data_IF_289287199552
#
_entry.id   IF_289287199552
#
_cell.length_a   1.000
_cell.length_b   1.000
_cell.length_c   1.000
_cell.angle_alpha   90.00
_cell.angle_beta   90.00
_cell.angle_gamma   90.00
#
_symmetry.space_group_name_H-M   'P 1'
#
loop_
_entity.id
_entity.type
_entity.pdbx_description
1 polymer ?
#
# COMPACT_ATOMS: atom_id res chain seq x y z
N UNK A 1 7.34 -1.84 -19.14
CA UNK A 1 8.43 -2.16 -18.39
C UNK A 1 8.26 -2.40 -16.67
N UNK A 2 9.49 -3.07 -16.20
CA UNK A 2 9.35 -4.26 -14.66
C UNK A 2 10.34 -2.95 -14.12
N UNK A 3 10.42 -2.68 -12.78
CA UNK A 3 11.92 -2.25 -12.27
C UNK A 3 11.58 -2.24 -10.71
N UNK A 4 12.37 -2.51 -9.88
CA UNK A 4 12.10 -2.35 -8.44
C UNK A 4 11.45 -1.48 -7.73
N UNK A 5 10.90 -1.59 -6.37
CA UNK A 5 10.05 -0.26 -6.07
C UNK A 5 10.26 -0.46 -4.34
N UNK A 6 10.76 0.51 -3.63
CA UNK A 6 11.27 0.59 -2.64
C UNK A 6 10.57 0.86 -1.79
N UNK A 7 9.01 1.45 -1.85
CA UNK A 7 8.11 1.56 -1.44
C UNK A 7 6.46 0.44 -1.36
N UNK A 8 5.87 1.02 -1.18
CA UNK A 8 4.60 0.81 -1.04
C UNK A 8 3.79 0.09 -2.34
N UNK A 9 3.43 -0.87 -2.47
CA UNK A 9 2.87 -1.42 -3.74
C UNK A 9 1.25 -1.21 -3.84
N UNK A 10 0.48 -0.43 -4.17
CA UNK A 10 -1.15 -0.82 -4.43
C UNK A 10 -1.60 -1.77 -4.01
N UNK A 11 -2.34 -2.27 -3.31
CA UNK A 11 -3.47 -3.41 -3.37
C UNK A 11 -4.31 -3.51 -4.14
N UNK A 12 -4.85 -2.36 -5.29
CA UNK A 12 -5.59 -2.26 -6.23
C UNK A 12 -5.73 -3.80 -7.33
N UNK A 13 -4.34 -3.83 -7.38
CA UNK A 13 -3.94 -4.57 -8.60
C UNK A 13 -2.68 -5.18 -8.51
N UNK A 14 -2.43 -6.07 -7.87
CA UNK A 14 -0.88 -6.94 -7.27
C UNK A 14 -1.24 -8.64 -7.29
N UNK A 15 -0.20 -9.05 -8.27
CA UNK A 15 0.22 -10.48 -8.09
C UNK A 15 1.31 -11.21 -7.41
N UNK A 16 1.37 -11.86 -6.55
CA UNK A 16 2.35 -12.48 -6.00
C UNK A 16 2.54 -14.06 -6.05
N UNK A 17 3.67 -14.35 -5.61
CA UNK A 17 3.52 -16.18 -5.26
C UNK A 17 2.48 -16.59 -4.45
N UNK A 18 1.73 -17.72 -4.37
CA UNK A 18 1.76 -18.61 -3.19
C UNK A 18 2.45 -18.25 -1.95
N UNK A 19 3.98 -18.34 -2.30
CA UNK A 19 4.65 -19.15 -1.38
C UNK A 19 4.53 -17.81 -0.15
N UNK A 20 4.26 -16.43 -0.97
CA UNK A 20 4.56 -15.51 0.08
C UNK A 20 3.58 -15.34 1.27
N UNK A 21 2.19 -15.95 1.13
CA UNK A 21 1.21 -15.98 1.97
C UNK A 21 1.63 -17.05 2.83
N UNK A 22 2.32 -17.78 1.96
CA UNK A 22 3.12 -19.26 2.98
C UNK A 22 3.89 -18.47 4.03
N UNK A 23 4.37 -17.96 3.80
CA UNK A 23 5.93 -17.51 4.37
C UNK A 23 5.63 -16.20 5.67
N UNK A 24 4.59 -15.01 4.94
CA UNK A 24 4.27 -13.95 5.73
C UNK A 24 2.81 -14.42 6.12
N UNK A 25 1.98 -15.08 5.59
CA UNK A 25 0.47 -15.06 6.31
C UNK A 25 -0.13 -14.31 5.18
N UNK A 26 -1.41 -14.18 5.86
CA UNK A 26 -2.28 -13.22 4.56
C UNK A 26 -2.20 -11.72 5.44
N UNK A 27 -3.06 -11.04 4.48
CA UNK A 27 -3.32 -9.11 5.29
C UNK A 27 -3.63 -9.04 6.36
N UNK A 28 -3.51 -8.46 7.08
CA UNK A 28 -3.60 -8.09 8.60
C UNK A 28 -5.04 -7.53 8.40
N UNK A 29 -5.92 -8.34 9.26
CA UNK A 29 -7.43 -8.13 9.32
C UNK A 29 -7.91 -6.83 10.51
N UNK A 30 -6.86 -6.51 11.34
CA UNK A 30 -6.91 -5.05 12.00
C UNK A 30 -7.31 -4.00 11.37
N UNK A 31 -6.60 -3.72 10.02
CA UNK A 31 -6.93 -2.48 9.36
C UNK A 31 -8.47 -2.30 9.15
N UNK A 32 -8.86 -3.16 8.96
CA UNK A 32 -10.73 -3.03 8.76
C UNK A 32 -10.97 -2.82 7.46
N UNK A 33 -11.72 -1.58 7.32
CA UNK A 33 -12.07 -1.34 6.15
C UNK A 33 -11.25 -0.84 5.25
N UNK A 34 -9.88 -0.94 5.16
CA UNK A 34 -8.49 -0.60 4.83
C UNK A 34 -8.10 0.43 5.37
N UNK A 35 -6.84 1.12 4.41
CA UNK A 35 -6.00 1.84 5.05
C UNK A 35 -4.86 1.35 5.79
N UNK A 36 -3.46 1.32 5.09
CA UNK A 36 -2.00 0.82 5.41
C UNK A 36 -2.07 -0.56 5.65
N UNK A 37 -2.82 -1.22 5.04
CA UNK A 37 -3.10 -2.86 4.99
C UNK A 37 -1.96 -3.10 3.69
N UNK A 38 -2.02 -2.27 2.91
CA UNK A 38 -0.95 -2.30 1.29
C UNK A 38 0.66 -2.10 2.17
N UNK A 39 0.99 -0.76 2.74
CA UNK A 39 1.98 -0.53 3.35
C UNK A 39 2.53 -1.65 4.56
N UNK A 40 1.88 -1.99 5.18
CA UNK A 40 1.88 -3.41 6.02
C UNK A 40 2.39 -4.91 5.08
N UNK A 41 1.55 -4.83 4.03
CA UNK A 41 1.95 -6.46 3.66
C UNK A 41 3.25 -6.12 2.58
N UNK A 42 3.23 -4.93 1.91
CA UNK A 42 4.80 -4.40 1.56
C UNK A 42 6.14 -4.72 2.34
N UNK A 43 6.09 -3.66 3.36
CA UNK A 43 7.06 -4.24 4.12
C UNK A 43 7.20 -5.44 4.66
N UNK A 44 6.28 -6.10 4.94
CA UNK A 44 6.02 -7.63 5.35
C UNK A 44 6.87 -8.56 4.29
N UNK A 45 6.36 -8.31 2.98
CA UNK A 45 6.95 -9.02 1.87
C UNK A 45 8.68 -8.31 1.83
N UNK A 46 8.84 -7.33 1.91
CA UNK A 46 9.91 -6.71 1.77
C UNK A 46 11.27 -7.75 3.11
N UNK A 47 10.76 -7.74 4.17
CA UNK A 47 11.77 -8.16 5.13
C UNK A 47 11.64 -9.36 5.29
N UNK A 48 10.94 -10.31 4.55
CA UNK A 48 10.90 -11.54 3.69
C UNK A 48 11.74 -12.23 2.95
N UNK A 49 12.57 -10.63 2.79
CA UNK A 49 13.55 -10.97 1.10
C UNK A 49 13.05 -11.08 -0.29
N UNK A 50 11.74 -10.84 -0.06
CA UNK A 50 10.92 -10.43 -1.30
C UNK A 50 11.63 -9.04 -2.04
N UNK A 51 11.28 -8.97 -3.03
CA UNK A 51 11.66 -7.67 -4.08
C UNK A 51 10.25 -7.23 -4.54
N UNK A 52 9.71 -6.02 -4.27
CA UNK A 52 8.48 -4.95 -4.68
C UNK A 52 8.79 -4.98 -6.32
N UNK A 53 8.26 -4.73 -7.05
CA UNK A 53 8.29 -4.63 -8.31
C UNK A 53 7.29 -3.49 -8.85
N UNK A 54 7.36 -2.54 -9.73
CA UNK A 54 6.08 -2.10 -10.65
C UNK A 54 6.25 -2.64 -11.88
N UNK A 55 5.05 -3.06 -12.52
CA UNK A 55 5.00 -3.20 -14.45
C UNK A 55 4.09 -2.33 -15.14
N UNK A 56 5.10 -0.88 -15.57
CA UNK A 56 4.42 -0.02 -16.53
C UNK A 56 4.10 -0.07 -17.06
N UNK A 57 4.10 -1.59 -18.22
CA UNK A 57 3.50 -1.65 -19.82
C UNK A 57 2.24 -2.27 -19.27
N UNK A 58 1.52 -2.43 -18.18
CA UNK A 58 0.31 -3.34 -17.77
C UNK A 58 -0.57 -1.83 -17.42
N UNK A 59 -2.01 -1.39 -18.07
CA UNK A 59 -2.97 -0.41 -17.55
C UNK A 59 -3.79 -1.19 -16.99
N UNK A 60 -4.66 -0.91 -16.19
CA UNK A 60 -5.39 -0.96 -15.17
C UNK A 60 -6.56 0.52 -14.79
N UNK A 61 -7.64 1.02 -14.81
CA UNK A 61 -8.46 2.04 -14.54
C UNK A 61 -8.28 1.60 -13.02
N UNK A 62 -8.41 2.39 -12.34
CA UNK A 62 -8.96 2.41 -10.68
C UNK A 62 -9.59 3.40 -10.15
N UNK A 63 -11.12 3.15 -9.78
CA UNK A 63 -11.96 4.37 -9.65
C UNK A 63 -11.74 4.91 -8.24
N UNK A 64 -10.34 4.73 -7.28
CA UNK A 64 -10.07 5.35 -6.43
C UNK A 64 -11.09 5.43 -5.47
N UNK A 65 -10.77 5.84 -4.68
CA UNK A 65 -11.69 5.61 -3.09
C UNK A 65 -12.94 5.61 -3.08
N UNK A 66 -13.89 4.78 -3.94
CA UNK A 66 -15.08 4.47 -3.41
C UNK A 66 -15.87 4.27 -2.45
N UNK A 67 -15.06 3.34 -1.85
CA UNK A 67 -15.37 3.17 -0.29
C UNK A 67 -15.45 3.80 0.35
N UNK A 68 -14.67 5.14 0.51
CA UNK A 68 -14.06 5.78 1.42
C UNK A 68 -14.90 7.79 1.22
N UNK A 69 -15.33 7.65 0.03
CA UNK A 69 -15.95 8.65 -0.35
C UNK A 69 -17.27 8.18 0.80
N UNK A 70 -17.70 7.71 0.90
CA UNK A 70 -19.56 7.39 2.30
C UNK A 70 -18.65 7.95 3.32
N UNK A 71 -17.86 7.75 3.85
CA UNK A 71 -17.28 8.01 5.32
C UNK A 71 -17.60 9.43 5.39
N UNK A 72 -18.27 10.08 6.51
CA UNK A 72 -17.49 11.23 7.13
C UNK A 72 -15.95 11.98 7.16
N UNK A 73 -15.99 12.75 6.83
CA UNK A 73 -14.34 13.49 6.82
C UNK A 73 -13.71 12.96 8.74
N UNK A 74 -14.21 13.24 9.86
CA UNK A 74 -13.88 12.83 11.19
C UNK A 74 -13.78 11.43 11.06
N UNK A 75 -14.76 10.77 10.71
CA UNK A 75 -14.73 9.16 10.77
C UNK A 75 -13.37 8.60 9.62
N UNK A 76 -13.24 8.90 8.78
CA UNK A 76 -12.11 8.77 7.95
C UNK A 76 -10.73 9.21 8.51
N UNK A 77 -10.85 10.24 9.33
CA UNK A 77 -9.36 10.82 10.14
C UNK A 77 -9.27 9.93 11.20
N UNK A 78 -10.34 9.39 11.64
CA UNK A 78 -10.39 8.61 12.50
C UNK A 78 -9.54 7.52 12.42
N UNK A 79 -9.92 6.23 11.45
CA UNK A 79 -9.77 5.49 10.79
C UNK A 79 -8.12 5.46 10.08
N UNK A 80 -7.55 6.58 9.81
CA UNK A 80 -6.67 6.91 9.50
C UNK A 80 -5.64 6.63 10.31
N UNK A 81 -5.60 7.88 11.35
CA UNK A 81 -4.59 7.66 13.14
C UNK A 81 -4.74 6.71 13.60
N UNK A 82 -5.88 6.14 13.44
CA UNK A 82 -5.88 4.80 14.27
C UNK A 82 -4.76 3.65 13.72
N UNK A 83 -5.30 3.47 12.49
CA UNK A 83 -4.35 2.39 11.64
C UNK A 83 -2.94 2.77 11.26
N UNK A 84 -2.91 4.09 11.44
CA UNK A 84 -1.06 4.80 10.96
C UNK A 84 -0.45 3.82 12.99
N UNK A 85 -1.08 4.89 13.72
CA UNK A 85 -0.70 4.52 14.82
C UNK A 85 -0.52 2.90 15.42
N UNK A 86 -1.05 1.37 14.41
CA UNK A 86 -0.86 0.38 14.57
C UNK A 86 0.03 0.13 13.89
N UNK A 87 0.22 0.83 12.30
CA UNK A 87 1.05 -0.20 11.63
C UNK A 87 2.51 0.41 12.08
N UNK A 88 2.96 1.90 12.28
CA UNK A 88 4.06 2.13 13.56
C UNK A 88 4.96 1.42 14.14
N UNK A 89 3.22 1.14 15.41
CA UNK A 89 4.35 0.07 16.47
C UNK A 89 4.14 -1.24 16.03
N UNK A 90 3.56 -2.50 14.93
CA UNK A 90 4.07 -3.44 14.76
C UNK A 90 5.03 -3.17 13.55
N UNK A 91 5.67 -2.73 13.02
CA UNK A 91 6.97 -2.39 12.47
C UNK A 91 7.83 -1.80 13.18
N UNK A 92 7.75 -0.66 13.93
CA UNK A 92 8.45 -0.29 14.49
C UNK A 92 9.74 0.57 13.70
N UNK A 93 8.70 1.26 12.58
CA UNK A 93 8.76 2.80 11.78
C UNK A 93 7.75 3.90 11.77
N UNK A 94 8.46 4.66 11.09
CA UNK A 94 7.83 5.97 11.05
C UNK A 94 6.74 6.56 9.97
N UNK A 95 5.64 6.15 9.52
CA UNK A 95 4.95 6.36 8.54
C UNK A 95 5.24 7.27 8.13
N UNK A 96 5.86 7.28 6.36
CA UNK A 96 6.00 8.28 5.48
C UNK A 96 5.53 8.38 4.12
N UNK A 97 4.74 9.40 3.90
CA UNK A 97 4.14 9.26 2.34
C UNK A 97 4.53 8.32 1.59
N UNK A 98 4.09 8.27 0.41
CA UNK A 98 4.95 7.38 -1.05
C UNK A 98 5.48 8.44 -1.52
N UNK A 99 6.64 7.47 -1.54
CA UNK A 99 7.21 8.62 -2.93
C UNK A 99 7.17 7.96 -4.19
N UNK A 100 6.92 8.77 -5.37
CA UNK A 100 6.69 8.38 -6.83
C UNK A 100 8.24 8.67 -7.31
N UNK A 101 8.25 8.20 -8.62
CA UNK A 101 9.53 8.50 -9.15
C UNK A 101 9.67 9.99 -10.03
N UNK A 102 10.45 10.79 -9.96
CA UNK A 102 10.36 12.20 -10.65
C UNK A 102 9.87 12.62 -11.73
N UNK A 103 9.87 11.26 -12.53
CA UNK A 103 9.73 11.37 -13.61
C UNK A 103 8.17 10.94 -14.29
N UNK A 104 7.44 10.08 -12.80
CA UNK A 104 6.52 10.17 -13.00
C UNK A 104 5.35 11.22 -12.57
N UNK A 105 5.92 11.54 -11.05
CA UNK A 105 5.48 12.43 -10.30
C UNK A 105 5.32 14.06 -11.13
N UNK A 106 6.02 14.39 -11.79
CA UNK A 106 5.60 15.65 -12.86
C UNK A 106 4.01 14.79 -13.41
N UNK A 107 3.88 13.81 -14.13
CA UNK A 107 2.76 13.41 -15.00
C UNK A 107 1.44 13.36 -14.11
N UNK A 108 1.87 12.73 -12.73
CA UNK A 108 0.82 12.88 -11.75
C UNK A 108 0.09 14.09 -11.20
N UNK A 109 1.26 15.06 -10.95
CA UNK A 109 0.51 16.21 -10.17
C UNK A 109 -0.40 17.38 -11.40
N UNK A 110 -0.01 16.78 -12.73
CA UNK A 110 -1.10 17.51 -13.69
C UNK A 110 -2.55 16.84 -14.22
N UNK A 111 -2.59 15.49 -13.26
CA UNK A 111 -3.92 15.34 -13.50
C UNK A 111 -5.09 15.36 -12.51
#
# INVERSE_FOLDING_TARGET
MTYPHDGVLAMFCVMFPRKLTDEIGLLDEHYGIGMFEDDDYSIAAQRAGYENLLVEDVFIHHFGSVSFKKLENAEYRKIFNANRSYFENKWNVKWKMHHYRPDVDTNISNI
#
